data_IF_841794769610
#
_entry.id   IF_841794769610
#
_cell.length_a   1.000
_cell.length_b   1.000
_cell.length_c   1.000
_cell.angle_alpha   90.00
_cell.angle_beta   90.00
_cell.angle_gamma   90.00
#
_symmetry.space_group_name_H-M   'P 1'
#
loop_
_entity.id
_entity.type
_entity.pdbx_description
1 polymer ?
#
# COMPACT_ATOMS: atom_id res chain seq x y z
N UNK A 1 -11.49 -4.94 -9.20
CA UNK A 1 -11.14 -4.50 -8.55
C UNK A 1 -9.46 -5.63 -7.93
N UNK A 2 -8.88 -4.46 -7.48
CA UNK A 2 -7.07 -4.45 -7.69
C UNK A 2 -6.81 -4.86 -6.02
N UNK A 3 -5.80 -5.55 -5.95
CA UNK A 3 -5.32 -5.62 -4.73
C UNK A 3 -4.10 -4.91 -4.61
N UNK A 4 -3.78 -4.23 -3.63
CA UNK A 4 -2.85 -3.67 -2.83
C UNK A 4 -1.73 -4.65 -1.80
N UNK A 5 -1.04 -5.14 -2.66
CA UNK A 5 -0.48 -6.09 -1.53
C UNK A 5 1.12 -5.42 -0.38
N UNK A 6 0.99 -5.10 0.72
CA UNK A 6 1.83 -4.99 1.59
C UNK A 6 2.22 -6.25 1.99
N UNK A 7 2.92 -6.94 2.01
CA UNK A 7 3.98 -8.06 2.26
C UNK A 7 5.04 -8.10 2.98
N UNK A 8 4.80 -7.72 4.21
CA UNK A 8 5.71 -7.29 4.94
C UNK A 8 6.29 -8.48 5.75
N UNK A 9 7.09 -9.97 5.23
CA UNK A 9 7.78 -10.65 5.38
C UNK A 9 9.05 -11.23 4.48
N UNK A 10 10.23 -11.57 4.71
CA UNK A 10 11.54 -11.42 4.02
C UNK A 10 11.66 -12.38 3.35
N UNK A 11 11.83 -12.23 1.85
CA UNK A 11 11.73 -13.04 0.93
C UNK A 11 12.24 -14.06 1.03
N UNK A 12 13.24 -14.52 2.03
CA UNK A 12 14.10 -15.31 2.32
C UNK A 12 13.46 -16.72 3.41
N UNK A 13 12.52 -15.57 4.14
CA UNK A 13 11.48 -16.32 5.29
C UNK A 13 10.83 -16.82 4.70
N UNK A 14 9.92 -16.43 3.76
CA UNK A 14 8.73 -17.22 2.57
C UNK A 14 9.06 -16.99 1.40
N UNK A 15 9.94 -18.53 0.74
CA UNK A 15 9.83 -17.86 -0.39
C UNK A 15 8.85 -18.36 -1.30
N UNK A 16 8.21 -19.54 -0.67
CA UNK A 16 7.00 -20.08 -1.01
C UNK A 16 5.92 -18.48 -1.70
N UNK A 17 5.96 -17.55 -0.38
CA UNK A 17 4.66 -16.46 -0.46
C UNK A 17 5.13 -15.72 -1.84
N UNK A 18 6.59 -15.62 -1.87
CA UNK A 18 6.98 -14.17 -2.90
C UNK A 18 6.66 -15.30 -4.55
N UNK A 19 6.96 -16.69 -4.35
CA UNK A 19 6.74 -17.25 -5.57
C UNK A 19 5.41 -17.58 -5.87
N UNK A 20 4.26 -17.44 -5.17
CA UNK A 20 3.06 -17.11 -5.70
C UNK A 20 2.66 -15.69 -5.72
N UNK A 21 2.98 -14.85 -5.26
CA UNK A 21 2.56 -13.72 -5.37
C UNK A 21 3.27 -13.05 -6.96
N UNK A 22 4.68 -13.56 -7.24
CA UNK A 22 5.27 -13.47 -8.78
C UNK A 22 4.35 -13.73 -9.58
N UNK A 23 3.84 -15.19 -9.34
CA UNK A 23 3.27 -15.90 -10.45
C UNK A 23 1.46 -15.31 -10.71
N UNK A 24 1.34 -14.34 -9.64
CA UNK A 24 0.07 -13.77 -9.78
C UNK A 24 -0.31 -12.04 -10.10
N UNK A 25 1.39 -11.62 -10.04
CA UNK A 25 2.00 -10.12 -10.06
C UNK A 25 0.78 -9.13 -11.00
N UNK A 26 0.10 -9.00 -12.33
CA UNK A 26 -0.20 -9.00 -13.42
C UNK A 26 -1.86 -8.46 -12.54
N UNK A 27 -2.37 -9.38 -11.52
CA UNK A 27 -3.65 -9.31 -10.83
C UNK A 27 -3.72 -8.44 -9.35
N UNK A 28 -2.17 -7.34 -9.53
CA UNK A 28 -2.00 -6.60 -8.47
C UNK A 28 -2.67 -5.34 -8.79
N UNK A 29 -3.14 -4.18 -7.58
CA UNK A 29 -2.42 -3.15 -8.12
C UNK A 29 -1.27 -2.19 -7.79
N UNK A 30 -0.46 -2.97 -6.97
CA UNK A 30 1.00 -2.72 -6.75
C UNK A 30 1.24 -3.49 -5.64
N UNK A 31 2.57 -4.22 -5.29
CA UNK A 31 3.19 -4.41 -4.31
C UNK A 31 4.13 -3.86 -3.46
N UNK A 32 3.63 -3.41 -2.43
CA UNK A 32 4.86 -2.67 -1.08
C UNK A 32 6.04 -3.25 -0.98
N UNK A 33 7.33 -2.95 -1.33
CA UNK A 33 8.44 -3.30 -0.94
C UNK A 33 8.46 -2.40 0.48
N UNK A 34 8.72 -3.35 1.81
CA UNK A 34 9.71 -2.75 3.04
C UNK A 34 10.86 -3.61 3.45
N UNK A 35 11.79 -3.56 2.90
CA UNK A 35 13.02 -4.12 3.41
C UNK A 35 13.11 -4.16 4.85
N UNK A 36 13.33 -2.95 5.44
CA UNK A 36 13.65 -2.37 6.83
C UNK A 36 12.69 -1.32 7.86
N UNK A 37 11.41 -1.68 7.73
CA UNK A 37 11.08 -0.04 7.33
C UNK A 37 11.19 1.23 6.88
N UNK A 38 11.14 0.94 5.33
CA UNK A 38 12.43 2.11 4.06
C UNK A 38 13.18 0.67 3.61
N UNK A 39 14.11 1.49 2.90
CA UNK A 39 15.06 0.68 1.86
C UNK A 39 16.22 0.35 2.52
N UNK A 40 16.19 -0.03 3.82
CA UNK A 40 17.80 -0.60 4.23
C UNK A 40 18.32 0.76 4.35
N UNK A 41 19.84 0.29 5.08
CA UNK A 41 21.07 0.48 4.73
C UNK A 41 21.75 0.93 3.76
N UNK A 42 21.63 -0.64 3.20
CA UNK A 42 22.49 -1.29 1.96
C UNK A 42 21.30 -2.26 1.02
N UNK A 43 21.20 -2.03 -0.30
CA UNK A 43 20.50 -3.23 -0.39
C UNK A 43 20.53 -4.78 -0.40
N UNK A 44 19.47 -5.02 0.14
CA UNK A 44 19.14 -6.24 0.08
C UNK A 44 19.16 -7.64 -0.70
N UNK A 45 19.87 -8.32 -0.94
CA UNK A 45 20.19 -9.41 -2.20
C UNK A 45 18.69 -9.93 -2.39
N UNK A 46 17.93 -10.58 -1.18
CA UNK A 46 16.76 -11.15 -1.73
C UNK A 46 15.76 -10.68 -1.93
N UNK A 47 15.56 -9.18 -1.35
CA UNK A 47 14.50 -8.09 -2.33
C UNK A 47 14.99 -8.00 -3.53
N UNK A 48 15.81 -7.66 -3.83
CA UNK A 48 16.96 -7.68 -4.89
C UNK A 48 16.29 -8.34 -6.23
N UNK A 49 16.66 -9.51 -5.46
CA UNK A 49 15.90 -11.26 -6.65
C UNK A 49 14.47 -10.37 -6.67
N UNK A 50 13.59 -10.65 -5.80
CA UNK A 50 12.63 -10.41 -5.74
C UNK A 50 11.86 -9.49 -6.43
N UNK A 51 12.19 -8.21 -6.38
CA UNK A 51 11.95 -7.24 -7.09
C UNK A 51 11.89 -7.17 -8.53
N UNK A 52 13.17 -7.64 -8.93
CA UNK A 52 13.78 -8.18 -10.25
C UNK A 52 12.49 -9.17 -10.92
N UNK A 53 12.31 -10.18 -10.18
CA UNK A 53 11.55 -10.63 -10.64
C UNK A 53 9.63 -10.29 -10.63
N UNK A 54 9.41 -9.58 -10.07
CA UNK A 54 7.75 -9.33 -9.80
C UNK A 54 8.01 -8.25 -10.75
N UNK A 55 9.00 -7.54 -11.17
CA UNK A 55 8.65 -6.64 -12.79
C UNK A 55 9.14 -7.24 -13.88
N UNK A 56 9.73 -7.66 -13.36
CA UNK A 56 9.74 -9.49 -14.66
C UNK A 56 8.35 -9.90 -15.19
N UNK A 57 7.46 -10.14 -13.97
CA UNK A 57 6.28 -10.85 -14.32
C UNK A 57 4.96 -9.53 -14.12
N UNK A 58 5.17 -8.12 -14.78
CA UNK A 58 4.52 -7.09 -14.76
C UNK A 58 3.70 -6.76 -13.76
N UNK A 59 4.48 -6.75 -12.08
CA UNK A 59 4.17 -5.83 -11.37
C UNK A 59 4.09 -4.87 -11.03
N UNK A 60 3.68 -3.59 -10.85
CA UNK A 60 3.85 -2.08 -10.15
C UNK A 60 5.00 -2.44 -8.52
N UNK A 61 5.88 -2.04 -8.36
CA UNK A 61 6.53 -1.87 -7.50
C UNK A 61 6.53 -0.46 -6.34
N UNK A 62 5.81 -0.75 -5.07
CA UNK A 62 5.62 0.93 -4.28
C UNK A 62 6.85 0.57 -3.37
N UNK A 63 8.04 1.72 -3.23
CA UNK A 63 8.79 1.38 -2.14
C UNK A 63 8.07 2.09 -1.06
N UNK A 64 8.07 1.77 0.23
CA UNK A 64 7.53 1.67 1.76
C UNK A 64 8.44 3.19 2.33
N UNK A 65 8.14 4.23 2.54
CA UNK A 65 8.35 4.92 3.14
C UNK A 65 7.49 5.80 4.33
N UNK A 66 7.98 5.58 5.56
CA UNK A 66 7.18 6.25 6.81
C UNK A 66 7.28 8.22 6.76
N UNK A 67 6.25 8.43 6.80
CA UNK A 67 6.57 9.70 6.71
C UNK A 67 6.68 10.32 8.31
N UNK A 68 6.33 9.48 9.52
CA UNK A 68 6.11 9.81 10.59
C UNK A 68 4.77 11.04 10.79
N UNK A 69 3.90 10.85 10.48
CA UNK A 69 2.75 11.77 10.46
C UNK A 69 3.05 13.61 10.36
N UNK A 70 4.08 13.84 9.48
CA UNK A 70 4.43 14.73 8.60
C UNK A 70 5.91 15.24 9.46
N UNK A 71 6.03 14.57 10.50
CA UNK A 71 7.34 15.20 11.28
C UNK A 71 8.60 15.15 10.82
N UNK A 72 8.99 13.60 10.27
CA UNK A 72 10.20 13.17 9.44
C UNK A 72 10.58 14.45 8.40
N UNK A 73 11.29 14.69 7.82
CA UNK A 73 12.49 15.52 7.31
C UNK A 73 11.91 14.56 6.05
N UNK A 74 11.73 15.86 5.09
CA UNK A 74 11.50 15.49 3.54
C UNK A 74 12.52 15.16 2.43
N UNK A 75 13.96 15.72 3.28
CA UNK A 75 14.65 15.21 2.47
C UNK A 75 15.28 13.71 2.99
N UNK A 76 15.22 13.18 3.80
CA UNK A 76 15.16 11.41 4.36
C UNK A 76 14.59 10.83 3.61
N UNK A 77 12.86 11.24 3.71
CA UNK A 77 11.61 10.99 3.16
C UNK A 77 12.54 10.67 1.24
N UNK A 78 12.93 12.22 0.61
CA UNK A 78 13.28 12.07 -0.40
C UNK A 78 14.67 10.90 -0.99
N UNK A 79 14.96 10.72 -0.30
CA UNK A 79 16.31 9.70 -0.34
C UNK A 79 16.03 8.51 0.04
N UNK A 80 15.05 7.84 0.94
CA UNK A 80 14.53 6.75 0.91
C UNK A 80 13.64 6.31 -0.42
N UNK A 81 12.95 7.18 -0.53
CA UNK A 81 12.10 6.93 -2.34
C UNK A 81 13.35 6.43 -3.35
N UNK A 82 14.47 7.50 -3.41
CA UNK A 82 15.46 7.17 -4.35
C UNK A 82 16.38 6.15 -3.85
N UNK A 83 16.49 5.62 -2.80
CA UNK A 83 17.03 4.28 -2.37
C UNK A 83 16.08 3.13 -2.64
N UNK A 84 14.96 3.44 -2.89
CA UNK A 84 13.80 1.87 -3.65
C UNK A 84 13.94 2.36 -4.83
N UNK A 85 14.09 3.54 -5.45
CA UNK A 85 14.19 3.38 -7.05
C UNK A 85 15.33 2.47 -7.81
N UNK A 86 16.85 2.94 -6.76
CA UNK A 86 17.69 3.12 -7.56
C UNK A 86 18.27 1.03 -7.04
N UNK A 87 18.15 0.75 -5.70
CA UNK A 87 17.75 -0.81 -5.41
C UNK A 87 17.08 -1.96 -6.29
N UNK A 88 16.08 -1.35 -5.61
CA UNK A 88 14.68 -2.58 -6.10
C UNK A 88 14.03 -1.63 -7.31
N UNK A 89 14.47 -1.07 -8.04
CA UNK A 89 13.77 -0.63 -9.58
C UNK A 89 12.06 -0.17 -9.17
N UNK A 90 12.08 0.39 -8.20
CA UNK A 90 10.60 0.65 -7.87
C UNK A 90 10.06 1.97 -8.52
N UNK A 91 8.88 1.83 -9.17
CA UNK A 91 8.08 2.88 -10.23
C UNK A 91 7.38 3.61 -9.63
N UNK A 92 7.25 3.50 -8.11
CA UNK A 92 6.10 4.42 -7.48
C UNK A 92 6.61 4.26 -5.49
N UNK A 93 6.01 4.85 -4.61
CA UNK A 93 6.40 4.91 -3.39
C UNK A 93 4.45 4.50 -3.07
N UNK A 94 4.87 4.09 -1.45
CA UNK A 94 3.77 3.75 -0.60
C UNK A 94 4.03 4.76 0.97
N UNK A 95 3.57 5.78 0.72
CA UNK A 95 4.21 6.41 1.40
C UNK A 95 3.14 6.43 3.38
N UNK A 96 3.39 5.78 3.84
CA UNK A 96 2.92 5.36 5.79
C UNK A 96 3.14 6.81 6.03
N UNK A 97 2.01 6.33 7.65
CA UNK A 97 1.54 6.94 8.78
C UNK A 97 1.52 8.53 8.26
N UNK A 98 0.56 8.52 7.02
CA UNK A 98 0.61 9.89 6.50
C UNK A 98 -0.17 10.92 7.68
N UNK A 99 -0.13 12.36 7.98
CA UNK A 99 -1.22 12.96 8.76
C UNK A 99 -2.51 12.94 7.91
N UNK A 100 -3.45 12.86 8.32
CA UNK A 100 -5.26 12.99 8.28
C UNK A 100 -5.55 14.48 8.18
N UNK A 101 -4.71 15.07 8.58
CA UNK A 101 -5.98 16.42 8.79
C UNK A 101 -5.51 17.66 7.91
N UNK A 102 -6.19 18.24 7.88
CA UNK A 102 -6.58 19.85 6.82
C UNK A 102 -5.24 20.62 6.82
N UNK A 103 -4.37 21.10 8.23
CA UNK A 103 -3.68 21.62 8.49
C UNK A 103 -2.05 20.51 8.00
N UNK A 104 -2.05 19.63 7.88
CA UNK A 104 -0.73 18.59 7.08
C UNK A 104 -0.88 18.46 5.96
N UNK A 105 -1.85 19.08 5.07
CA UNK A 105 -2.66 19.13 3.72
C UNK A 105 -1.42 19.85 3.01
N UNK A 106 -0.98 20.92 3.09
CA UNK A 106 0.27 21.99 2.00
C UNK A 106 1.57 20.89 2.45
N UNK A 107 2.08 20.67 3.52
CA UNK A 107 3.30 19.72 3.57
C UNK A 107 2.94 18.67 2.71
N UNK A 108 1.94 17.72 2.68
CA UNK A 108 1.62 16.56 2.35
C UNK A 108 2.12 17.10 0.46
N UNK A 109 1.31 17.91 0.36
CA UNK A 109 1.03 18.07 -1.07
C UNK A 109 2.14 18.97 -2.17
N UNK A 110 3.26 19.16 -1.14
CA UNK A 110 4.72 19.95 -1.51
C UNK A 110 5.41 18.90 -1.77
N UNK A 111 5.72 17.61 -0.61
CA UNK A 111 6.35 16.67 -0.57
C UNK A 111 6.03 15.52 -2.04
N UNK A 112 4.23 15.19 -1.89
CA UNK A 112 4.10 14.62 -2.84
C UNK A 112 4.51 15.32 -4.49
N UNK A 113 4.70 16.96 -5.05
CA UNK A 113 5.39 17.25 -5.96
C UNK A 113 6.99 17.14 -5.89
N UNK A 114 7.23 17.10 -5.09
CA UNK A 114 8.69 16.69 -5.17
C UNK A 114 9.52 15.26 -5.18
N UNK A 115 8.59 14.86 -4.81
CA UNK A 115 8.93 12.95 -5.54
C UNK A 115 8.12 13.17 -6.68
N UNK A 116 7.27 13.41 -7.24
CA UNK A 116 6.97 13.41 -8.63
C UNK A 116 8.06 14.28 -9.57
N UNK A 117 8.52 15.33 -9.17
CA UNK A 117 9.36 15.80 -9.73
C UNK A 117 11.31 14.91 -9.73
N UNK A 118 11.07 13.91 -8.76
CA UNK A 118 12.12 13.04 -8.93
C UNK A 118 12.06 11.69 -9.98
N UNK A 119 10.29 11.75 -10.63
CA UNK A 119 10.39 10.79 -11.47
C UNK A 119 9.48 9.47 -11.06
N UNK A 120 8.91 9.74 -9.32
CA UNK A 120 8.01 8.59 -9.07
C UNK A 120 6.89 8.83 -9.66
N UNK A 121 6.42 7.58 -10.25
CA UNK A 121 5.20 7.25 -11.43
C UNK A 121 3.97 7.08 -10.79
N UNK A 122 4.48 6.46 -9.63
CA UNK A 122 2.86 6.41 -8.97
C UNK A 122 2.90 6.69 -7.07
N UNK A 123 2.34 7.65 -6.66
CA UNK A 123 2.15 7.76 -5.38
C UNK A 123 0.91 7.06 -4.26
N UNK A 124 0.90 6.44 -3.40
CA UNK A 124 -0.54 5.74 -2.74
C UNK A 124 0.45 6.45 -1.39
N UNK A 125 -1.03 7.45 -0.72
CA UNK A 125 -0.89 7.68 0.52
C UNK A 125 -1.54 6.86 1.59
N UNK A 126 -0.76 6.70 2.46
CA UNK A 126 -1.07 5.78 3.64
C UNK A 126 -1.77 6.87 5.21
N UNK A 127 -2.97 7.27 5.30
CA UNK A 127 -3.33 7.70 6.55
C UNK A 127 -3.83 6.56 7.56
N UNK A 128 -4.49 5.45 6.82
CA UNK A 128 -5.16 4.58 7.32
C UNK A 128 -6.56 5.21 7.93
N UNK A 129 -7.29 6.09 7.54
CA UNK A 129 -8.36 6.96 7.92
C UNK A 129 -8.85 7.27 6.76
N UNK A 130 -9.98 8.08 6.83
CA UNK A 130 -10.43 9.18 5.74
C UNK A 130 -9.56 10.66 5.93
N UNK A 131 -8.97 10.80 5.34
CA UNK A 131 -7.93 12.52 5.45
C UNK A 131 -9.11 13.61 5.19
N UNK A 132 -8.45 14.90 5.26
CA UNK A 132 -9.58 15.68 5.05
C UNK A 132 -9.37 15.67 3.64
N UNK A 133 -10.74 16.20 2.72
CA UNK A 133 -10.66 15.71 1.23
C UNK A 133 -9.89 16.03 0.24
N UNK A 134 -8.84 16.99 0.31
CA UNK A 134 -8.06 17.46 -0.12
C UNK A 134 -6.98 16.15 -1.25
N UNK A 135 -6.27 15.46 0.04
CA UNK A 135 -5.34 14.35 -0.06
C UNK A 135 -5.60 13.69 -1.23
N UNK A 136 -7.41 13.29 -1.00
CA UNK A 136 -7.51 12.27 -2.38
C UNK A 136 -6.92 13.05 -3.78
N UNK A 137 -6.65 14.13 -4.10
CA UNK A 137 -6.30 15.00 -5.11
C UNK A 137 -4.30 14.52 -5.34
N UNK A 138 -3.88 14.26 -4.65
CA UNK A 138 -2.66 14.72 -4.40
C UNK A 138 -1.60 13.41 -5.16
N UNK A 139 -2.70 12.15 -4.90
CA UNK A 139 -1.67 11.02 -5.34
C UNK A 139 -3.19 10.08 -5.67
N UNK A 140 -2.24 8.95 -6.49
CA UNK A 140 -3.26 8.03 -7.67
C UNK A 140 -3.80 7.48 -6.51
N UNK A 141 -3.54 7.06 -5.73
CA UNK A 141 -4.23 6.21 -4.20
C UNK A 141 -4.33 6.49 -3.02
N UNK A 142 -5.03 6.94 -2.26
CA UNK A 142 -5.50 7.17 -1.05
C UNK A 142 -5.52 5.76 0.08
N UNK A 143 -5.12 5.18 0.65
CA UNK A 143 -5.59 4.25 1.88
C UNK A 143 -6.44 4.94 3.00
N UNK A 144 -7.86 4.51 2.81
CA UNK A 144 -8.58 5.53 3.53
C UNK A 144 -9.34 4.97 4.65
N UNK A 145 -8.88 3.51 4.94
CA UNK A 145 -9.41 2.71 6.14
C UNK A 145 -8.37 1.91 6.50
N UNK A 146 -7.12 1.36 7.05
CA UNK A 146 -7.01 0.14 7.85
C UNK A 146 -7.15 -0.05 9.23
N UNK A 147 -7.55 -1.57 9.20
CA UNK A 147 -8.00 -1.80 10.67
C UNK A 147 -7.93 -3.00 10.77
N UNK A 148 -8.67 -3.56 11.58
CA UNK A 148 -8.84 -4.76 11.70
C UNK A 148 -10.37 -5.09 11.27
N UNK A 149 -11.28 -6.36 10.60
CA UNK A 149 -11.99 -6.81 10.23
C UNK A 149 -13.37 -6.48 11.01
N UNK A 150 -12.92 -6.75 11.94
CA UNK A 150 -14.71 -6.57 13.24
C UNK A 150 -14.81 -4.84 13.18
N UNK A 151 -14.11 -3.71 13.36
CA UNK A 151 -13.89 -2.80 13.43
C UNK A 151 -14.12 -2.08 11.68
N UNK A 152 -13.98 -2.82 10.96
CA UNK A 152 -14.41 -2.34 9.24
C UNK A 152 -15.64 -2.70 9.58
N UNK A 153 -16.33 -4.56 9.73
CA UNK A 153 -17.74 -4.41 9.61
C UNK A 153 -18.43 -3.66 10.56
N UNK A 154 -17.75 -3.36 11.87
CA UNK A 154 -19.08 -2.39 12.56
C UNK A 154 -19.01 -0.95 12.82
N UNK A 155 -17.97 -0.40 12.59
CA UNK A 155 -17.76 0.94 12.59
C UNK A 155 -17.32 1.65 11.23
N UNK A 156 -17.22 1.17 10.36
CA UNK A 156 -17.06 1.69 9.08
C UNK A 156 -17.90 3.31 8.76
N UNK A 157 -17.33 4.06 8.60
CA UNK A 157 -18.50 5.40 7.92
C UNK A 157 -17.81 5.53 6.62
N UNK A 158 -18.83 6.30 5.70
CA UNK A 158 -18.26 6.61 4.53
C UNK A 158 -18.69 8.32 4.48
N UNK A 159 -17.49 8.82 4.36
CA UNK A 159 -18.07 10.12 4.28
C UNK A 159 -18.11 10.81 2.93
N UNK A 160 -18.94 11.53 2.80
CA UNK A 160 -19.47 11.99 1.69
C UNK A 160 -19.12 12.55 0.53
N UNK A 161 -17.72 12.93 0.97
CA UNK A 161 -16.46 13.56 -0.10
C UNK A 161 -16.16 12.57 -0.79
N UNK A 162 -16.27 11.59 -0.28
CA UNK A 162 -15.83 10.14 -1.20
C UNK A 162 -15.96 9.62 -2.55
N UNK A 163 -17.67 10.03 -2.49
CA UNK A 163 -18.56 10.02 -3.84
C UNK A 163 -17.76 11.04 -4.90
N UNK A 164 -17.64 12.24 -4.32
CA UNK A 164 -16.73 13.10 -5.82
C UNK A 164 -15.40 12.25 -6.29
N UNK A 165 -15.10 11.06 -5.76
CA UNK A 165 -13.63 10.61 -5.81
C UNK A 165 -13.96 9.03 -6.87
N UNK A 166 -13.29 8.86 -7.98
CA UNK A 166 -13.53 7.82 -8.91
C UNK A 166 -12.94 6.75 -7.36
N UNK A 167 -13.37 5.01 -7.43
CA UNK A 167 -13.34 4.30 -6.45
C UNK A 167 -12.11 3.82 -6.62
N UNK A 168 -11.17 3.86 -7.85
CA UNK A 168 -9.99 3.50 -8.00
C UNK A 168 -8.88 4.31 -7.40
N UNK A 169 -9.51 5.46 -6.91
CA UNK A 169 -8.66 6.50 -5.98
C UNK A 169 -8.11 6.31 -4.27
N UNK A 170 -9.33 5.20 -3.92
CA UNK A 170 -9.41 4.95 -2.96
C UNK A 170 -9.18 3.44 -2.28
N UNK A 171 -8.46 3.35 -1.19
CA UNK A 171 -7.87 1.62 -0.87
C UNK A 171 -8.37 1.77 0.43
N UNK A 172 -9.15 0.07 1.02
CA UNK A 172 -9.17 -0.12 2.14
C UNK A 172 -8.10 -1.61 2.18
N UNK A 173 -7.37 -1.30 3.10
CA UNK A 173 -6.31 -2.51 4.02
C UNK A 173 -7.31 -2.57 5.10
N UNK A 174 -7.30 -4.45 5.12
CA UNK A 174 -8.10 -4.90 6.39
C UNK A 174 -7.81 -5.84 6.39
N UNK A 175 -7.34 -6.37 8.25
CA UNK A 175 -6.69 -7.47 8.37
C UNK A 175 -7.38 -8.53 9.37
N UNK A 176 -7.03 -9.32 10.36
CA UNK A 176 -7.32 -9.75 10.82
C UNK A 176 -9.08 -10.36 10.23
N UNK A 177 -8.74 -10.67 8.84
CA UNK A 177 -9.98 -11.04 8.12
C UNK A 177 -9.99 -13.02 8.14
N UNK A 178 -11.00 -13.55 8.85
CA UNK A 178 -11.47 -14.92 8.92
C UNK A 178 -11.08 -15.25 7.49
N UNK A 179 -10.21 -16.53 7.29
CA UNK A 179 -10.07 -17.31 5.91
C UNK A 179 -11.15 -17.11 4.44
N UNK A 180 -12.21 -17.90 5.30
CA UNK A 180 -13.44 -17.92 4.44
C UNK A 180 -14.29 -16.28 4.48
N UNK A 181 -13.81 -15.59 5.29
CA UNK A 181 -14.57 -14.21 4.81
C UNK A 181 -13.62 -13.20 3.84
N UNK A 182 -12.71 -13.56 3.39
CA UNK A 182 -11.80 -12.95 2.31
C UNK A 182 -12.50 -12.71 0.96
N UNK A 183 -13.06 -13.17 0.47
CA UNK A 183 -13.75 -12.67 -0.58
C UNK A 183 -15.03 -11.75 -0.11
N UNK A 184 -16.01 -11.84 0.71
CA UNK A 184 -16.40 -10.92 1.50
C UNK A 184 -15.97 -9.74 1.98
N UNK A 185 -14.74 -9.40 2.40
CA UNK A 185 -13.86 -8.69 2.67
C UNK A 185 -13.53 -7.16 1.40
N UNK A 186 -13.04 -8.57 0.15
CA UNK A 186 -12.89 -7.77 -1.01
C UNK A 186 -14.01 -7.15 -1.77
N UNK A 187 -15.64 -7.50 -1.70
CA UNK A 187 -16.63 -7.59 -1.76
C UNK A 187 -17.38 -6.19 -1.35
N UNK A 188 -16.94 -5.97 0.23
CA UNK A 188 -17.57 -4.89 1.21
C UNK A 188 -16.52 -4.04 0.52
N UNK A 189 -15.67 -3.42 0.60
CA UNK A 189 -14.31 -2.87 0.12
C UNK A 189 -15.29 -1.75 -1.24
N UNK A 190 -15.73 -2.87 -2.04
CA UNK A 190 -16.15 -2.39 -3.50
C UNK A 190 -17.43 -1.68 -3.01
N UNK A 191 -18.59 -1.98 -2.54
CA UNK A 191 -19.80 -1.53 -1.74
C UNK A 191 -19.35 -0.55 -1.21
N UNK A 192 -18.29 -0.23 -0.25
CA UNK A 192 -18.11 1.05 0.42
C UNK A 192 -16.92 1.73 -0.05
N UNK A 193 -17.16 2.12 -1.59
CA UNK A 193 -16.58 2.82 -2.31
C UNK A 193 -15.21 2.70 -2.66
N UNK A 194 -14.19 1.64 -2.48
CA UNK A 194 -12.79 1.45 -2.51
C UNK A 194 -12.85 0.41 -3.76
N UNK A 195 -12.25 0.63 -4.93
CA UNK A 195 -11.58 -0.20 -5.91
C UNK A 195 -10.27 -0.93 -6.13
N UNK A 196 -9.39 -0.53 -5.06
CA UNK A 196 -8.71 -1.21 -4.23
C UNK A 196 -8.56 -1.84 -2.88
N UNK A 197 -8.48 -3.01 -2.63
CA UNK A 197 -8.15 -3.33 -1.52
C UNK A 197 -6.84 -4.32 -1.17
N UNK A 198 -6.72 -4.63 0.30
CA UNK A 198 -5.77 -5.52 0.70
C UNK A 198 -6.43 -6.50 2.07
N UNK A 199 -7.37 -7.31 1.72
CA UNK A 199 -7.35 -7.85 3.23
C UNK A 199 -6.50 -8.95 3.49
N UNK A 200 -6.48 -9.50 4.62
CA UNK A 200 -5.05 -10.01 4.67
C UNK A 200 -5.77 -11.23 6.56
N UNK A 201 -5.35 -12.27 6.59
CA UNK A 201 -5.72 -13.18 7.93
C UNK A 201 -4.81 -12.86 8.94
N UNK A 202 -3.60 -12.25 9.22
CA UNK A 202 -2.85 -11.95 9.94
C UNK A 202 -3.37 -10.81 10.99
N UNK A 203 -2.97 -10.78 11.96
CA UNK A 203 -3.17 -9.90 13.26
C UNK A 203 -1.59 -9.47 13.81
N UNK A 204 -1.92 -8.51 14.66
CA UNK A 204 -0.82 -7.56 15.01
C UNK A 204 0.06 -7.87 15.69
N UNK A 205 1.24 -8.20 16.12
CA UNK A 205 2.29 -6.77 15.34
C UNK A 205 2.31 -6.90 14.36
N UNK A 206 1.87 -7.85 12.96
CA UNK A 206 2.65 -7.79 11.82
C UNK A 206 1.21 -8.26 11.16
N UNK A 207 0.45 -7.33 10.44
CA UNK A 207 -0.77 -8.19 10.25
C UNK A 207 -0.37 -8.50 8.25
N UNK A 208 0.32 -7.75 7.82
CA UNK A 208 1.03 -8.06 6.38
C UNK A 208 2.14 -9.06 6.39
N UNK A 209 2.69 -10.09 7.16
CA UNK A 209 3.56 -10.82 7.35
C UNK A 209 2.86 -11.94 6.25
N UNK A 210 1.66 -12.65 6.18
CA UNK A 210 1.11 -13.55 5.44
C UNK A 210 0.25 -12.82 3.93
N UNK A 211 0.76 -13.51 2.32
CA UNK A 211 0.09 -12.95 1.19
C UNK A 211 -1.16 -13.75 1.91
N UNK A 212 -2.02 -12.30 0.90
CA UNK A 212 -3.13 -12.41 1.03
C UNK A 212 -4.14 -13.37 0.28
N UNK A 213 -5.06 -14.52 1.18
CA UNK A 213 -5.64 -15.43 0.28
C UNK A 213 -6.25 -15.09 -0.95
N UNK A 214 -6.70 -13.77 -0.64
CA UNK A 214 -7.47 -13.29 -2.26
C UNK A 214 -6.84 -13.31 -3.71
N UNK A 215 -5.32 -13.35 -3.34
CA UNK A 215 -4.66 -13.48 -4.67
C UNK A 215 -4.69 -14.97 -5.58
N UNK A 216 -4.71 -15.65 -4.27
CA UNK A 216 -5.40 -17.41 -4.89
C UNK A 216 -7.33 -17.63 -5.64
N UNK A 217 -8.12 -16.52 -4.97
CA UNK A 217 -9.59 -16.75 -4.90
C UNK A 217 -9.80 -15.97 -6.68
N UNK A 218 -9.47 -14.65 -7.17
CA UNK A 218 -10.07 -14.49 -8.23
C UNK A 218 -10.12 -14.67 -9.54
N UNK A 219 -10.00 -15.96 -9.59
CA UNK A 219 -10.30 -16.36 -11.05
C UNK A 219 -11.58 -17.95 -10.85
N UNK A 220 -12.44 -17.97 -10.24
CA UNK A 220 -13.65 -18.48 -10.80
C UNK A 220 -14.81 -17.54 -10.49
#
# INVERSE_FOLDING_TARGET
MSLLIPLYVHPAEDPGAWHRLITAATRTYGVVLNPASGPGEVPDPAFTAAAGALRAAGARLLGYVDTDYGVRDPAEITEDVRRHRDWYAADGCFLDRVTATADGLAACRRLVRTLRRLGVGTVVLNPGVHPAPGYARLADLTVTFEGHWSTYVSAFSRPAWTARHPAGRLCHLVYGVPEALVPLAVRTAHERGAAVCGPVTGEPPNPWAELTPALAGAGR
#
